data_IF_889363040684
#
_entry.id   IF_889363040684
#
_cell.length_a   1.000
_cell.length_b   1.000
_cell.length_c   1.000
_cell.angle_alpha   90.00
_cell.angle_beta   90.00
_cell.angle_gamma   90.00
#
_symmetry.space_group_name_H-M   'P 1'
#
loop_
_entity.id
_entity.type
_entity.pdbx_description
1 polymer ?
#
# COMPACT_ATOMS: atom_id res chain seq x y z
N UNK A 1 18.08 3.04 -4.80
CA UNK A 1 17.77 3.43 -5.66
C UNK A 1 17.61 2.11 -6.58
N UNK A 2 16.98 1.25 -6.98
CA UNK A 2 17.05 0.74 -7.94
C UNK A 2 17.84 0.45 -9.24
N UNK A 3 18.80 0.44 -9.59
CA UNK A 3 19.32 0.12 -10.89
C UNK A 3 18.70 -0.03 -11.67
N UNK A 4 18.25 0.84 -13.13
CA UNK A 4 17.30 1.17 -13.93
C UNK A 4 17.73 -0.42 -15.25
N UNK A 5 17.31 -1.58 -14.85
CA UNK A 5 17.01 -2.66 -15.76
C UNK A 5 17.37 -4.23 -14.92
N UNK A 6 18.19 -4.33 -13.77
CA UNK A 6 17.21 -5.82 -13.12
C UNK A 6 16.22 -5.66 -12.12
N UNK A 7 15.62 -6.95 -12.85
CA UNK A 7 14.54 -7.69 -11.94
C UNK A 7 14.88 -8.20 -10.65
N UNK A 8 14.00 -7.38 -9.43
CA UNK A 8 14.54 -7.77 -8.15
C UNK A 8 13.14 -9.11 -7.85
N UNK A 9 13.12 -10.42 -7.39
CA UNK A 9 12.24 -11.26 -7.38
C UNK A 9 11.56 -11.62 -5.73
N UNK A 10 10.83 -11.55 -4.80
CA UNK A 10 10.61 -11.83 -3.75
C UNK A 10 9.61 -12.80 -3.64
N UNK A 11 10.02 -13.83 -2.85
CA UNK A 11 9.14 -15.36 -2.86
C UNK A 11 8.59 -15.67 -1.94
N UNK A 12 7.36 -15.48 -1.35
CA UNK A 12 6.70 -16.52 -0.07
C UNK A 12 6.46 -17.88 0.13
N UNK A 13 7.16 -18.98 0.88
CA UNK A 13 6.31 -20.08 0.68
C UNK A 13 5.03 -20.22 1.67
N UNK A 14 3.97 -20.46 1.50
CA UNK A 14 2.66 -20.22 2.20
C UNK A 14 2.44 -21.55 2.47
N UNK A 15 2.24 -21.97 3.68
CA UNK A 15 1.97 -23.26 4.32
C UNK A 15 0.60 -23.47 4.74
N UNK A 16 -0.22 -25.29 4.30
CA UNK A 16 -1.31 -25.07 5.13
C UNK A 16 -2.53 -23.94 5.06
N UNK A 17 -3.10 -24.06 3.74
CA UNK A 17 -3.77 -22.76 3.02
C UNK A 17 -5.11 -23.77 3.11
N UNK A 18 -6.15 -22.83 3.87
CA UNK A 18 -7.57 -23.20 3.94
C UNK A 18 -8.62 -22.21 3.47
N UNK A 19 -9.81 -22.60 3.26
CA UNK A 19 -10.72 -21.70 2.96
C UNK A 19 -11.30 -19.99 4.14
N UNK A 20 -10.51 -19.40 3.14
CA UNK A 20 -10.73 -18.22 3.80
C UNK A 20 -9.57 -17.29 4.65
N UNK A 21 -7.92 -18.13 4.41
CA UNK A 21 -7.17 -17.52 4.75
C UNK A 21 -6.83 -16.54 4.42
N UNK A 22 -5.93 -15.45 4.89
CA UNK A 22 -5.39 -14.08 4.63
C UNK A 22 -3.94 -14.17 5.20
N UNK A 23 -3.32 -13.45 4.03
CA UNK A 23 -2.05 -13.59 4.25
C UNK A 23 -1.44 -12.04 4.37
N UNK A 24 -1.01 -11.27 5.05
CA UNK A 24 -0.26 -10.02 4.28
C UNK A 24 0.87 -10.28 4.06
N UNK A 25 1.60 -10.15 2.92
CA UNK A 25 2.35 -9.69 2.34
C UNK A 25 3.36 -8.59 2.07
N UNK A 26 4.72 -8.13 3.04
CA UNK A 26 5.79 -6.94 3.20
C UNK A 26 6.21 -7.76 2.18
N UNK A 27 6.15 -7.48 0.38
CA UNK A 27 7.39 -7.31 -0.37
C UNK A 27 8.67 -6.32 0.01
N UNK A 28 8.25 -5.34 0.86
CA UNK A 28 9.20 -3.97 1.09
C UNK A 28 10.57 -4.59 2.23
N UNK A 29 10.11 -5.55 3.41
CA UNK A 29 10.62 -5.99 4.43
C UNK A 29 11.72 -7.17 3.77
N UNK A 30 11.08 -7.93 2.71
CA UNK A 30 11.86 -9.35 1.94
C UNK A 30 12.75 -8.84 1.30
N UNK A 31 12.67 -7.33 0.40
CA UNK A 31 13.26 -6.78 -0.16
C UNK A 31 14.79 -6.30 0.09
N UNK A 32 14.38 -6.02 1.70
CA UNK A 32 15.39 -5.09 2.52
C UNK A 32 16.26 -6.13 3.14
N UNK A 33 15.50 -7.26 3.50
CA UNK A 33 16.44 -8.78 3.79
C UNK A 33 17.59 -9.15 2.61
N UNK A 34 16.78 -9.33 1.32
CA UNK A 34 17.62 -9.66 0.28
C UNK A 34 18.52 -8.85 -0.18
N UNK A 35 18.18 -7.45 -0.45
CA UNK A 35 19.21 -6.76 -0.92
C UNK A 35 20.36 -5.81 0.25
N UNK A 36 20.32 -6.21 1.48
CA UNK A 36 20.87 -6.09 2.75
C UNK A 36 21.06 -4.34 2.51
N UNK A 37 19.81 -3.45 1.65
CA UNK A 37 19.92 -2.35 1.63
C UNK A 37 18.25 -2.14 2.20
N UNK A 38 18.11 -0.66 2.78
CA UNK A 38 16.35 -0.71 3.15
C UNK A 38 16.31 0.06 2.33
N UNK A 39 14.70 -1.11 1.75
CA UNK A 39 13.76 -0.97 0.62
C UNK A 39 12.74 -0.02 1.94
N UNK A 40 12.15 1.40 1.73
CA UNK A 40 11.53 1.77 2.65
C UNK A 40 9.65 1.49 2.33
N UNK A 41 9.12 1.30 3.21
CA UNK A 41 7.32 0.61 3.32
C UNK A 41 7.09 2.71 2.57
N UNK A 42 7.93 3.40 3.01
CA UNK A 42 6.98 4.26 1.99
C UNK A 42 7.76 4.52 0.63
N UNK A 43 7.67 3.65 0.07
CA UNK A 43 7.86 3.34 -1.61
C UNK A 43 6.78 3.00 -2.50
N UNK A 44 6.53 3.19 -3.80
CA UNK A 44 5.49 2.85 -4.77
C UNK A 44 6.51 1.67 -5.27
N UNK A 45 6.45 0.52 -4.99
CA UNK A 45 6.97 -0.66 -6.08
C UNK A 45 6.17 -0.89 -7.66
N UNK A 46 7.37 -0.75 -8.49
CA UNK A 46 7.23 -1.54 -9.63
C UNK A 46 6.56 -3.00 -10.20
N UNK A 47 5.86 -3.57 -9.64
CA UNK A 47 5.59 -4.82 -10.61
C UNK A 47 5.68 -4.85 -11.79
N UNK A 48 5.97 -6.19 -11.81
CA UNK A 48 6.50 -6.36 -13.68
C UNK A 48 5.62 -7.59 -14.07
N UNK A 49 5.36 -8.71 -12.70
CA UNK A 49 5.46 -9.97 -13.10
C UNK A 49 4.83 -10.72 -11.24
N UNK A 50 3.72 -11.91 -11.34
CA UNK A 50 3.35 -12.44 -10.27
C UNK A 50 3.42 -13.78 -10.66
N UNK A 51 3.91 -14.16 -10.12
CA UNK A 51 3.92 -15.79 -10.55
C UNK A 51 3.52 -16.73 -9.16
N UNK A 52 2.09 -17.65 -9.41
CA UNK A 52 1.57 -18.58 -8.18
C UNK A 52 1.55 -19.77 -8.66
N UNK A 53 1.97 -20.76 -7.63
CA UNK A 53 2.09 -22.19 -7.53
C UNK A 53 1.31 -22.96 -6.52
N UNK A 54 0.43 -23.87 -6.78
CA UNK A 54 -0.06 -24.63 -5.79
C UNK A 54 1.49 -26.18 -5.55
N UNK A 55 1.41 -26.59 -4.72
CA UNK A 55 1.78 -27.99 -4.01
C UNK A 55 1.70 -28.86 -3.28
N UNK A 56 1.36 -30.01 -2.94
CA UNK A 56 1.13 -31.05 -1.85
C UNK A 56 1.83 -30.97 -0.84
N UNK A 57 1.89 -30.76 0.22
CA UNK A 57 2.55 -31.28 1.24
C UNK A 57 1.80 -32.30 2.08
N UNK A 58 2.69 -33.43 2.35
CA UNK A 58 2.25 -34.71 2.85
C UNK A 58 2.15 -35.77 1.75
N UNK A 59 1.21 -36.63 2.40
CA UNK A 59 1.35 -38.35 1.70
C UNK A 59 0.15 -37.54 -0.02
N UNK A 60 1.17 -38.27 -1.18
CA UNK A 60 0.48 -38.28 -2.32
C UNK A 60 -1.02 -38.71 -2.72
N UNK A 61 -1.66 -38.93 -2.02
CA UNK A 61 -3.36 -39.73 -1.91
C UNK A 61 -4.10 -39.20 -1.19
N UNK A 62 -5.15 -38.57 -1.58
CA UNK A 62 -5.49 -38.64 -3.39
C UNK A 62 -4.75 -37.53 -3.99
N UNK A 63 -4.94 -37.46 -5.54
CA UNK A 63 -3.84 -37.02 -6.05
C UNK A 63 -4.28 -35.22 -6.68
N UNK A 64 -4.39 -34.51 -6.58
CA UNK A 64 -4.53 -33.12 -6.45
C UNK A 64 -5.85 -32.38 -5.74
N UNK A 65 -5.10 -30.99 -5.88
CA UNK A 65 -5.65 -30.17 -5.42
C UNK A 65 -5.99 -28.83 -6.37
N UNK A 66 -6.90 -28.22 -5.58
CA UNK A 66 -7.22 -26.56 -6.47
C UNK A 66 -6.98 -25.14 -5.01
N UNK A 67 -6.81 -24.20 -5.35
CA UNK A 67 -6.77 -22.78 -4.83
C UNK A 67 -6.80 -21.91 -5.53
N UNK A 68 -8.43 -21.59 -5.28
CA UNK A 68 -8.84 -20.19 -6.04
C UNK A 68 -8.77 -18.68 -4.96
N UNK A 69 -8.32 -18.12 -5.70
CA UNK A 69 -8.02 -16.45 -4.33
C UNK A 69 -7.71 -15.40 -5.19
N UNK A 70 -7.38 -14.24 -4.02
CA UNK A 70 -7.58 -13.13 -4.76
C UNK A 70 -6.43 -12.45 -4.06
N UNK A 71 -5.47 -11.15 -5.20
CA UNK A 71 -4.53 -10.33 -4.31
C UNK A 71 -4.75 -9.30 -4.01
N UNK A 72 -5.37 -8.92 -3.07
CA UNK A 72 -5.12 -7.36 -3.02
C UNK A 72 -4.49 -6.59 -3.03
N UNK A 73 -4.34 -5.30 -3.32
CA UNK A 73 -3.12 -4.64 -3.37
C UNK A 73 -3.67 -2.95 -3.58
N UNK A 74 -2.50 -1.81 -2.77
CA UNK A 74 -3.08 -0.37 -3.05
C UNK A 74 -2.14 -0.32 -4.12
N UNK A 75 -3.24 0.71 -5.19
CA UNK A 75 -2.58 1.49 -5.94
C UNK A 75 -2.46 3.06 -5.89
N UNK A 76 -1.53 3.62 -6.10
CA UNK A 76 -0.88 4.65 -5.47
C UNK A 76 -1.56 6.01 -5.83
N UNK A 77 -2.97 6.29 -5.72
CA UNK A 77 -3.84 7.32 -5.93
C UNK A 77 -3.20 8.58 -5.28
N UNK A 78 -3.14 9.75 -5.56
CA UNK A 78 -2.46 11.10 -4.95
C UNK A 78 -3.63 11.38 -3.49
N UNK A 79 -4.75 10.74 -3.36
CA UNK A 79 -5.21 10.61 -2.07
C UNK A 79 -4.56 9.85 -0.80
N UNK A 80 -4.52 8.94 -1.69
CA UNK A 80 -3.87 7.59 -0.41
C UNK A 80 -1.91 7.72 -0.16
N UNK A 81 -1.70 8.15 -1.03
CA UNK A 81 0.11 9.27 -1.00
C UNK A 81 -0.16 9.96 -0.25
N UNK A 82 -0.93 11.19 -0.29
CA UNK A 82 -1.26 12.22 0.77
C UNK A 82 -1.52 11.63 2.22
N UNK A 83 -2.50 11.01 2.24
CA UNK A 83 -2.51 9.92 3.86
C UNK A 83 -1.87 9.59 3.95
N UNK A 84 -0.59 8.94 3.23
CA UNK A 84 0.53 7.77 4.09
C UNK A 84 1.51 9.12 4.36
N UNK A 85 1.70 10.35 3.62
CA UNK A 85 2.65 10.95 3.83
C UNK A 85 2.38 12.26 5.74
N UNK A 86 0.95 12.13 5.34
CA UNK A 86 0.64 12.96 6.88
C UNK A 86 0.58 12.02 7.96
N UNK A 87 0.20 10.86 7.54
CA UNK A 87 0.92 9.98 8.86
C UNK A 87 2.42 9.86 9.20
N UNK A 88 2.89 9.49 7.95
CA UNK A 88 4.37 9.46 8.35
C UNK A 88 5.01 11.11 8.89
N UNK A 89 4.14 12.13 8.85
CA UNK A 89 4.89 13.72 9.34
C UNK A 89 4.29 13.19 10.36
N UNK A 90 3.55 12.89 10.84
CA UNK A 90 2.74 13.07 12.17
C UNK A 90 3.92 11.99 13.36
N UNK A 91 4.14 11.18 12.71
CA UNK A 91 4.73 9.96 13.58
C UNK A 91 6.45 10.54 13.72
N UNK A 92 6.90 11.23 12.49
CA UNK A 92 8.34 11.80 12.74
C UNK A 92 8.02 13.20 13.92
N UNK A 93 6.92 13.25 14.06
CA UNK A 93 6.96 14.60 14.95
C UNK A 93 7.10 14.17 16.03
N UNK A 94 6.03 13.24 15.97
CA UNK A 94 6.20 12.46 17.99
C UNK A 94 7.24 12.00 18.33
N UNK A 95 8.27 11.25 17.31
CA UNK A 95 9.99 11.00 17.47
C UNK A 95 10.27 12.21 17.89
N UNK A 96 10.51 12.96 17.49
CA UNK A 96 11.23 14.09 17.77
C UNK A 96 11.17 15.02 18.78
N UNK A 97 9.82 15.05 18.91
CA UNK A 97 8.93 15.22 20.43
C UNK A 97 9.62 14.85 21.98
N UNK A 98 9.63 13.48 21.33
CA UNK A 98 10.61 12.30 22.14
C UNK A 98 11.54 12.24 22.48
N UNK A 99 12.26 13.23 21.88
CA UNK A 99 13.75 12.96 21.63
C UNK A 99 14.69 11.94 21.20
N UNK A 100 13.55 11.25 20.18
CA UNK A 100 14.28 10.07 19.30
C UNK A 100 14.85 10.30 18.08
N UNK A 101 16.32 10.26 18.45
CA UNK A 101 17.34 10.42 17.42
C UNK A 101 17.12 10.41 15.79
N UNK A 102 17.21 10.91 14.68
CA UNK A 102 16.65 10.10 13.77
C UNK A 102 17.70 8.89 13.04
N UNK A 103 16.93 7.45 13.19
CA UNK A 103 17.52 6.79 12.94
C UNK A 103 17.74 6.08 10.86
N UNK A 104 18.49 6.06 10.13
CA UNK A 104 18.48 6.07 9.18
C UNK A 104 17.87 4.36 8.66
N UNK A 105 18.24 3.72 9.44
CA UNK A 105 17.39 2.34 9.40
C UNK A 105 16.33 1.82 10.06
N UNK A 106 15.32 3.22 10.55
CA UNK A 106 14.33 3.53 11.09
C UNK A 106 13.23 3.06 9.57
N UNK A 107 12.16 1.92 9.45
CA UNK A 107 11.07 2.43 8.90
C UNK A 107 10.27 2.61 9.68
N UNK A 108 8.74 3.56 8.55
CA UNK A 108 7.90 3.87 9.01
C UNK A 108 6.70 2.56 8.28
N UNK A 109 5.99 2.04 9.22
CA UNK A 109 5.15 1.10 8.48
C UNK A 109 3.51 0.96 8.92
N UNK A 110 3.01 0.51 8.03
CA UNK A 110 1.38 0.99 8.37
C UNK A 110 1.00 -0.34 7.85
N UNK A 111 -0.34 -0.96 8.94
CA UNK A 111 -1.07 -1.72 8.34
C UNK A 111 -2.18 -1.78 7.13
N UNK A 112 -2.46 -2.24 6.28
CA UNK A 112 -3.74 -1.59 5.24
C UNK A 112 -5.24 -1.89 5.47
N UNK A 113 -5.34 -3.27 6.22
CA UNK A 113 -6.61 -3.75 7.35
C UNK A 113 -6.25 -3.95 8.79
N UNK A 114 -7.47 -2.74 9.46
CA UNK A 114 -7.50 -2.73 11.06
C UNK A 114 -7.52 -4.12 11.39
N UNK A 115 -7.62 -5.02 10.90
CA UNK A 115 -7.13 -6.55 11.53
C UNK A 115 -5.74 -6.95 11.24
N UNK A 116 -4.87 -6.25 10.44
CA UNK A 116 -3.56 -6.16 9.98
C UNK A 116 -2.81 -6.20 11.54
N UNK A 117 -2.76 -7.14 12.79
CA UNK A 117 -2.06 -6.77 14.15
C UNK A 117 -0.73 -7.34 13.39
N UNK A 118 0.20 -5.77 12.74
CA UNK A 118 1.85 -6.45 13.21
C UNK A 118 2.29 -6.43 14.58
N UNK A 119 2.19 -7.31 15.38
CA UNK A 119 2.80 -7.59 16.52
C UNK A 119 4.27 -8.15 16.74
N UNK A 120 4.86 -7.11 17.26
CA UNK A 120 6.65 -7.81 16.88
C UNK A 120 6.44 -8.91 18.17
N UNK A 121 5.88 -9.84 18.46
CA UNK A 121 5.94 -11.39 19.23
C UNK A 121 4.92 -11.65 18.31
N UNK A 122 4.54 -11.60 17.42
CA UNK A 122 4.21 -12.93 16.43
C UNK A 122 4.80 -13.38 15.35
N UNK A 123 4.30 -14.05 14.22
CA UNK A 123 5.07 -15.33 13.36
C UNK A 123 5.61 -14.51 12.36
N UNK A 124 5.63 -13.31 12.16
CA UNK A 124 5.82 -12.11 11.52
C UNK A 124 6.25 -10.59 12.40
N UNK A 125 7.80 -10.65 13.02
CA UNK A 125 8.21 -9.38 13.46
C UNK A 125 8.55 -8.74 12.34
N UNK A 126 8.30 -7.14 12.39
CA UNK A 126 9.04 -6.08 11.54
C UNK A 126 10.07 -6.23 11.86
N UNK A 127 11.47 -6.26 11.04
CA UNK A 127 12.38 -5.36 11.28
C UNK A 127 12.48 -4.21 11.33
N UNK A 128 13.73 -3.54 12.17
CA UNK A 128 13.65 -1.73 12.39
C UNK A 128 12.79 -1.27 12.83
N UNK A 129 11.49 -1.64 13.41
CA UNK A 129 10.49 -0.83 13.78
C UNK A 129 10.81 -0.08 15.00
N UNK A 130 10.47 1.16 14.85
CA UNK A 130 10.64 2.28 16.11
C UNK A 130 9.61 1.28 17.65
N UNK A 131 10.55 1.30 18.72
CA UNK A 131 9.00 1.23 19.86
C UNK A 131 9.22 2.20 20.77
N UNK A 132 8.21 2.26 21.38
CA UNK A 132 8.44 3.06 22.71
C UNK A 132 8.51 2.40 23.72
N UNK A 133 9.45 2.23 24.88
CA UNK A 133 9.69 1.91 26.16
C UNK A 133 8.70 2.09 26.74
N UNK A 134 8.21 1.52 26.72
CA UNK A 134 6.72 1.78 28.31
C UNK A 134 7.17 1.44 29.44
N UNK A 135 7.14 2.50 30.35
CA UNK A 135 7.59 1.92 32.04
C UNK A 135 7.39 1.38 32.92
N UNK A 136 6.44 0.52 32.19
CA UNK A 136 5.72 -0.70 33.08
C UNK A 136 6.57 -1.89 31.93
N UNK A 137 7.29 -3.28 33.20
CA UNK A 137 7.83 -3.59 32.60
C UNK A 137 8.68 -4.05 31.47
N UNK A 138 9.13 -3.55 30.70
CA UNK A 138 9.88 -3.48 29.75
C UNK A 138 8.97 -4.17 28.70
N UNK A 139 7.90 -3.77 28.13
CA UNK A 139 6.62 -3.72 26.92
C UNK A 139 7.23 -2.39 26.32
N UNK A 140 7.77 -3.16 25.20
CA UNK A 140 8.00 -2.28 24.27
C UNK A 140 6.64 -1.76 23.22
N UNK A 141 6.25 -1.03 22.90
CA UNK A 141 5.12 -0.65 22.16
C UNK A 141 5.29 0.12 20.82
N UNK A 142 5.44 -1.38 19.46
CA UNK A 142 5.46 -0.74 18.94
C UNK A 142 5.00 0.66 18.05
N UNK A 143 5.88 1.28 17.28
CA UNK A 143 5.56 2.51 17.23
C UNK A 143 4.87 2.89 15.45
N UNK A 144 3.65 1.78 15.06
CA UNK A 144 3.23 2.42 13.82
C UNK A 144 1.52 3.27 14.04
N UNK A 145 1.09 3.27 13.38
CA UNK A 145 -0.22 4.03 13.72
C UNK A 145 -1.31 3.08 14.07
N UNK A 146 -1.20 2.63 14.93
CA UNK A 146 -2.42 2.30 15.64
C UNK A 146 -4.04 3.37 16.35
N UNK A 147 -4.97 3.39 15.47
CA UNK A 147 -5.71 3.92 16.64
C UNK A 147 -6.34 3.23 17.91
N UNK A 148 -5.81 4.26 18.66
CA UNK A 148 -6.08 3.64 20.29
C UNK A 148 -7.00 2.92 20.66
N UNK A 149 -8.01 3.25 20.22
CA UNK A 149 -9.71 2.63 20.73
C UNK A 149 -9.83 1.69 19.36
N UNK A 150 -10.82 0.39 19.86
CA UNK A 150 -11.38 -0.44 18.67
C UNK A 150 -12.79 -0.14 18.27
N UNK A 151 -12.46 0.83 17.25
CA UNK A 151 -13.77 1.42 16.46
C UNK A 151 -13.33 1.44 14.96
N UNK A 152 -14.29 1.63 14.18
CA UNK A 152 -13.76 1.68 12.78
C UNK A 152 -13.28 3.06 11.99
N UNK A 153 -12.01 3.26 12.45
CA UNK A 153 -11.37 4.21 12.04
C UNK A 153 -9.85 3.84 12.01
N UNK A 154 -9.73 2.43 12.12
CA UNK A 154 -8.17 2.31 12.10
C UNK A 154 -7.52 2.29 10.91
N UNK A 155 -8.26 2.44 9.82
CA UNK A 155 -7.18 2.66 8.72
C UNK A 155 -7.07 4.45 8.76
N UNK A 156 -5.85 4.25 8.22
CA UNK A 156 -4.52 5.53 7.87
C UNK A 156 -5.80 6.43 6.62
N UNK A 157 -6.36 6.08 5.63
CA UNK A 157 -7.24 6.35 4.98
C UNK A 157 -8.68 6.90 4.99
N UNK A 158 -9.26 6.27 6.38
CA UNK A 158 -10.44 6.64 6.81
C UNK A 158 -10.04 8.43 7.55
N UNK A 159 -9.16 8.10 8.40
CA UNK A 159 -8.34 9.19 9.23
C UNK A 159 -8.13 10.74 8.27
N UNK A 160 -7.26 9.90 6.97
CA UNK A 160 -7.64 11.38 5.85
C UNK A 160 -8.60 11.68 5.72
N UNK A 161 -9.36 11.04 5.05
CA UNK A 161 -10.64 11.50 4.59
C UNK A 161 -11.82 11.86 5.78
N UNK A 162 -11.83 11.84 7.04
CA UNK A 162 -11.58 12.77 8.01
C UNK A 162 -11.81 14.40 7.62
N UNK A 163 -10.48 14.30 7.68
CA UNK A 163 -10.03 15.25 7.37
C UNK A 163 -9.78 16.57 5.82
N UNK A 164 -10.71 15.52 4.87
CA UNK A 164 -10.34 16.20 3.64
C UNK A 164 -12.07 17.07 3.44
N UNK A 165 -13.20 15.77 4.15
CA UNK A 165 -14.25 16.29 4.39
C UNK A 165 -14.52 18.21 4.19
N UNK A 166 -15.51 18.47 2.85
CA UNK A 166 -15.67 19.78 2.58
C UNK A 166 -16.71 20.19 4.76
N UNK A 167 -15.99 20.96 5.09
CA UNK A 167 -16.30 21.65 6.13
C UNK A 167 -17.06 22.81 5.81
N UNK A 168 -18.41 22.39 5.21
CA UNK A 168 -19.77 23.08 5.13
C UNK A 168 -20.65 23.17 5.93
N UNK A 169 -21.24 23.45 7.11
CA UNK A 169 -22.51 23.19 7.65
C UNK A 169 -23.29 24.52 7.26
N UNK A 170 -22.79 25.79 7.19
CA UNK A 170 -23.49 26.63 6.71
C UNK A 170 -22.76 27.89 5.88
N UNK A 171 -23.30 27.62 4.71
CA UNK A 171 -22.31 29.33 3.66
C UNK A 171 -23.19 30.14 4.39
N UNK A 172 -22.11 31.13 4.34
CA UNK A 172 -22.23 32.13 4.68
C UNK A 172 -21.83 33.18 3.52
N UNK A 173 -23.35 34.19 2.64
CA UNK A 173 -23.32 34.56 2.00
C UNK A 173 -23.38 35.98 2.08
N UNK A 174 -22.69 37.14 1.76
CA UNK A 174 -22.26 38.74 1.93
C UNK A 174 -23.08 38.91 0.77
N UNK A 175 -24.15 39.59 1.11
CA UNK A 175 -25.16 40.26 0.21
C UNK A 175 -24.47 41.50 -0.79
N UNK A 176 -24.48 40.95 -2.06
CA UNK A 176 -23.83 41.72 -3.13
C UNK A 176 -24.13 40.88 -4.78
N UNK A 177 -24.56 41.89 -5.37
CA UNK A 177 -24.94 41.45 -7.10
C UNK A 177 -26.38 40.75 -7.30
N UNK A 178 -27.23 41.38 -8.31
CA UNK A 178 -28.56 40.92 -8.61
C UNK A 178 -28.74 40.80 -10.29
N UNK A 179 -28.88 39.18 -10.31
CA UNK A 179 -29.01 38.80 -11.99
C UNK A 179 -30.46 39.63 -12.74
N UNK A 180 -30.73 40.04 -13.91
CA UNK A 180 -31.40 40.39 -14.44
C UNK A 180 -32.71 39.35 -14.96
N UNK A 181 -33.73 39.58 -14.71
CA UNK A 181 -35.12 39.44 -14.84
C UNK A 181 -35.23 37.62 -14.42
N UNK A 182 -36.90 37.52 -14.66
CA UNK A 182 -38.12 38.18 -14.55
C UNK A 182 -38.82 37.95 -13.43
N UNK A 183 -39.79 38.67 -12.45
CA UNK A 183 -41.07 38.37 -12.04
C UNK A 183 -42.25 37.58 -11.60
N UNK A 184 -40.98 36.43 -11.00
CA UNK A 184 -41.94 35.66 -10.08
C UNK A 184 -40.41 35.18 -8.52
N UNK A 185 -40.72 35.13 -7.49
CA UNK A 185 -40.36 35.16 -6.27
C UNK A 185 -39.69 33.66 -5.72
N UNK A 186 -39.78 33.54 -6.87
CA UNK A 186 -39.15 31.49 -6.43
C UNK A 186 -38.17 31.25 -8.05
N UNK A 187 -37.56 31.92 -8.69
CA UNK A 187 -36.52 31.10 -9.50
C UNK A 187 -35.37 31.05 -8.61
N UNK A 188 -35.15 29.95 -8.32
CA UNK A 188 -33.90 29.76 -7.87
C UNK A 188 -33.15 28.82 -8.89
N UNK A 189 -31.98 29.45 -9.29
CA UNK A 189 -31.45 29.32 -10.48
C UNK A 189 -29.84 28.52 -9.51
N UNK A 190 -30.66 26.92 -9.54
CA UNK A 190 -29.46 25.88 -9.62
C UNK A 190 -28.28 25.12 -10.42
N UNK A 191 -27.76 25.79 -10.39
CA UNK A 191 -26.63 24.96 -11.13
C UNK A 191 -26.49 23.83 -10.69
N UNK A 192 -27.02 22.68 -10.92
CA UNK A 192 -26.65 21.22 -10.75
C UNK A 192 -25.64 21.14 -11.01
N UNK A 193 -24.67 21.62 -10.00
CA UNK A 193 -23.43 20.34 -9.79
C UNK A 193 -24.21 20.03 -9.76
N UNK A 194 -24.48 18.47 -10.25
CA UNK A 194 -24.44 17.15 -9.68
C UNK A 194 -23.22 16.98 -10.34
N UNK A 195 -21.96 16.41 -9.48
CA UNK A 195 -21.55 15.71 -9.23
C UNK A 195 -21.00 15.43 -10.88
N UNK A 196 -20.12 16.17 -11.66
CA UNK A 196 -19.71 15.80 -12.61
C UNK A 196 -19.07 14.57 -12.91
N UNK A 197 -19.69 13.44 -12.96
CA UNK A 197 -19.31 12.30 -12.82
C UNK A 197 -18.38 11.36 -12.01
N UNK A 198 -17.80 11.98 -10.55
CA UNK A 198 -17.27 11.97 -10.23
C UNK A 198 -18.23 10.81 -8.90
N UNK A 199 -17.77 9.24 -8.99
CA UNK A 199 -18.20 8.01 -8.34
C UNK A 199 -17.91 8.64 -6.51
N UNK A 200 -16.32 9.45 -6.82
CA UNK A 200 -16.02 9.56 -5.55
C UNK A 200 -16.84 11.66 -4.56
N UNK A 201 -17.44 11.10 -3.77
CA UNK A 201 -17.93 12.48 -2.85
C UNK A 201 -16.61 13.24 -2.74
N UNK A 202 -15.76 12.76 -2.31
CA UNK A 202 -14.30 13.64 -2.02
C UNK A 202 -13.71 14.08 -2.69
N UNK A 203 -13.84 13.94 -4.26
CA UNK A 203 -13.24 14.31 -5.54
C UNK A 203 -11.94 13.32 -5.44
N UNK A 204 -10.82 13.87 -6.16
CA UNK A 204 -9.57 13.30 -6.77
C UNK A 204 -8.37 13.37 -5.83
N UNK A 205 -8.95 13.65 -4.53
CA UNK A 205 -8.13 13.65 -3.05
C UNK A 205 -8.37 12.73 -2.02
N UNK A 206 -9.52 12.15 -2.40
CA UNK A 206 -9.66 11.42 -1.30
C UNK A 206 -8.87 9.94 -1.36
N UNK A 207 -8.52 9.56 -0.47
CA UNK A 207 -7.87 7.86 -0.55
C UNK A 207 -9.09 6.75 0.00
N UNK A 208 -9.49 6.29 -1.31
CA UNK A 208 -10.28 5.06 -1.10
C UNK A 208 -10.07 4.01 -0.67
N UNK A 209 -10.43 3.29 0.42
CA UNK A 209 -9.91 2.20 1.21
C UNK A 209 -10.47 1.02 0.20
N UNK A 210 -11.09 1.35 -1.40
CA UNK A 210 -10.81 -0.07 -1.66
C UNK A 210 -10.01 -0.32 -2.36
N UNK A 211 -9.33 -2.09 -2.02
CA UNK A 211 -8.38 -2.64 -2.74
C UNK A 211 -8.58 -2.81 -3.87
N UNK A 212 -7.56 -2.21 -5.20
CA UNK A 212 -7.62 -3.32 -6.19
C UNK A 212 -7.15 -4.59 -6.16
N UNK A 213 -7.65 -5.30 -7.01
CA UNK A 213 -7.65 -7.17 -7.09
C UNK A 213 -7.48 -7.81 -8.67
N UNK A 214 -6.24 -8.61 -8.39
CA UNK A 214 -6.30 -9.19 -8.60
C UNK A 214 -6.37 -11.01 -8.75
N UNK A 215 -7.46 -11.58 -9.33
CA UNK A 215 -7.63 -12.78 -8.97
C UNK A 215 -6.87 -14.04 -9.62
N UNK A 216 -6.83 -14.97 -8.70
CA UNK A 216 -6.29 -16.21 -9.49
C UNK A 216 -6.25 -17.52 -8.91
N UNK A 217 -5.77 -18.63 -9.73
CA UNK A 217 -6.33 -20.02 -9.64
C UNK A 217 -5.09 -20.55 -10.16
N UNK A 218 -4.61 -21.74 -9.12
CA UNK A 218 -3.78 -22.59 -9.25
C UNK A 218 -4.08 -23.90 -8.97
N UNK A 219 -3.59 -25.02 -9.34
CA UNK A 219 -3.93 -26.33 -9.50
C UNK A 219 -2.94 -26.96 -9.37
N UNK A 220 -3.12 -28.21 -8.85
CA UNK A 220 -1.79 -29.55 -8.95
C UNK A 220 -2.53 -30.97 -8.39
N UNK A 221 -1.77 -31.66 -9.61
CA UNK A 221 -2.36 -32.98 -9.26
C UNK A 221 -1.32 -33.94 -9.46
N UNK A 222 -1.10 -34.64 -8.28
CA UNK A 222 0.05 -35.67 -7.64
C UNK A 222 -0.87 -37.04 -8.44
N UNK A 223 -0.20 -37.54 -9.80
CA UNK A 223 -0.63 -38.87 -10.07
C UNK A 223 0.66 -39.44 -9.64
N UNK A 224 0.98 -40.86 -9.09
CA UNK A 224 1.33 -41.86 -8.72
C UNK A 224 2.81 -41.68 -9.85
N UNK A 225 2.76 -41.53 -11.37
CA UNK A 225 3.37 -41.34 -12.15
C UNK A 225 4.02 -40.00 -12.83
N UNK A 226 2.78 -39.14 -12.42
CA UNK A 226 3.67 -37.54 -13.08
C UNK A 226 2.65 -36.91 -11.60
N UNK A 227 3.25 -35.84 -11.70
CA UNK A 227 3.25 -34.31 -10.76
C UNK A 227 2.92 -33.26 -12.34
N UNK A 228 1.77 -32.97 -12.19
CA UNK A 228 1.54 -31.45 -13.08
C UNK A 228 0.76 -30.60 -12.28
N UNK A 229 1.27 -29.29 -12.16
CA UNK A 229 0.90 -27.78 -11.58
C UNK A 229 0.71 -27.02 -12.37
N UNK A 230 -0.44 -26.48 -12.44
CA UNK A 230 -0.88 -25.21 -13.32
C UNK A 230 -0.53 -23.77 -12.40
N UNK A 231 0.45 -23.69 -12.88
CA UNK A 231 1.15 -21.81 -12.23
C UNK A 231 0.39 -20.91 -12.88
N UNK A 232 -0.35 -20.23 -12.04
CA UNK A 232 -0.86 -18.67 -12.53
C UNK A 232 0.22 -17.84 -12.76
N UNK A 233 0.36 -17.40 -13.54
CA UNK A 233 1.10 -16.26 -14.26
C UNK A 233 0.65 -14.99 -14.32
N UNK A 234 0.87 -14.05 -13.80
CA UNK A 234 -0.04 -12.72 -14.55
C UNK A 234 1.62 -11.80 -14.57
N UNK A 235 1.12 -11.33 -15.89
CA UNK A 235 2.30 -10.04 -16.38
C UNK A 235 1.06 -9.14 -17.03
N UNK A 236 1.72 -7.52 -16.21
CA UNK A 236 1.53 -6.28 -17.24
C UNK A 236 1.24 -6.33 -18.79
N UNK A 237 0.69 -5.59 -19.39
CA UNK A 237 0.47 -5.21 -20.89
C UNK A 237 2.50 -4.65 -21.12
N UNK A 238 2.92 -5.28 -21.91
CA UNK A 238 4.57 -5.11 -22.63
C UNK A 238 4.55 -3.77 -22.56
N UNK A 239 5.82 -3.48 -21.43
CA UNK A 239 6.36 -1.86 -21.41
C UNK A 239 5.81 -1.59 -20.21
N UNK A 240 4.46 -1.82 -19.74
CA UNK A 240 3.82 -1.48 -18.70
C UNK A 240 4.41 -2.07 -17.17
N UNK A 241 4.01 -1.32 -15.83
CA UNK A 241 4.17 -2.17 -14.75
C UNK A 241 2.93 -1.70 -14.44
N UNK A 242 2.45 -2.61 -13.08
CA UNK A 242 1.54 -1.96 -11.97
C UNK A 242 2.09 -1.10 -10.62
N UNK A 243 1.81 -0.33 -10.47
CA UNK A 243 2.34 0.73 -9.16
C UNK A 243 1.46 -0.31 -8.10
N UNK A 244 2.29 -0.73 -7.05
CA UNK A 244 1.89 -0.48 -5.88
C UNK A 244 2.41 0.34 -4.96
N UNK A 245 1.22 0.43 -4.25
CA UNK A 245 1.89 1.50 -3.08
C UNK A 245 2.63 0.76 -1.90
N UNK A 246 3.44 0.78 -1.38
CA UNK A 246 4.23 0.38 0.30
C UNK A 246 4.80 -1.30 -0.27
N UNK A 247 4.10 -1.25 -1.28
CA UNK A 247 4.99 -2.95 -1.87
C UNK A 247 3.82 -3.92 -0.58
N UNK A 248 3.07 -3.68 -0.39
CA UNK A 248 2.02 -4.83 0.83
C UNK A 248 1.04 -5.20 -0.21
N UNK A 249 1.14 -6.79 0.32
CA UNK A 249 -0.48 -7.26 -0.71
C UNK A 249 -0.90 -7.88 0.37
N UNK A 250 -2.17 -8.06 0.41
CA UNK A 250 -2.90 -9.13 0.94
C UNK A 250 -3.73 -10.40 0.15
N UNK A 251 -3.02 -11.61 0.02
CA UNK A 251 -3.30 -13.23 0.09
C UNK A 251 -4.40 -13.28 0.63
N UNK A 252 -5.65 -13.53 -0.52
CA UNK A 252 -7.02 -14.18 0.41
C UNK A 252 -7.28 -15.53 -0.45
N UNK A 253 -7.14 -16.70 0.41
CA UNK A 253 -7.92 -17.69 -0.23
C UNK A 253 -9.60 -17.82 -0.01
N UNK A 254 -9.95 -17.89 -1.09
CA UNK A 254 -11.64 -17.92 -1.01
C UNK A 254 -12.21 -19.28 -1.38
N UNK A 255 -11.34 -20.20 -2.09
CA UNK A 255 -11.69 -21.59 -2.14
C UNK A 255 -10.41 -22.43 -2.09
N UNK A 256 -9.94 -23.38 -1.63
CA UNK A 256 -9.19 -24.20 -1.47
C UNK A 256 -9.61 -26.08 -1.26
N UNK A 257 -9.69 -26.90 -2.30
CA UNK A 257 -10.56 -27.53 -2.57
C UNK A 257 -8.91 -28.84 -2.86
N UNK A 258 -9.19 -29.37 -1.67
CA UNK A 258 -8.17 -31.06 -1.62
C UNK A 258 -7.95 -31.51 -0.59
N UNK A 259 -7.04 -33.07 -0.81
CA UNK A 259 -7.97 -33.98 0.59
C UNK A 259 -7.21 -33.28 1.83
N UNK A 260 -7.74 -34.00 2.90
CA UNK A 260 -7.32 -33.67 4.39
C UNK A 260 -5.99 -33.22 4.45
N UNK A 261 -4.89 -33.35 3.52
CA UNK A 261 -3.41 -32.76 4.05
C UNK A 261 -2.88 -31.79 2.99
N UNK A 262 -2.61 -30.35 4.04
CA UNK A 262 -2.36 -29.19 3.81
C UNK A 262 -1.74 -28.48 1.97
N UNK A 263 -2.12 -27.81 1.50
CA UNK A 263 -2.02 -27.74 0.55
C UNK A 263 -1.03 -26.17 0.58
N UNK A 264 0.49 -25.82 -0.39
CA UNK A 264 1.04 -24.96 0.22
C UNK A 264 1.01 -24.12 -0.92
N UNK A 265 1.31 -23.13 -0.74
CA UNK A 265 1.40 -21.85 -1.68
C UNK A 265 2.65 -21.36 -2.19
N UNK A 266 3.37 -20.97 -3.53
CA UNK A 266 4.52 -20.44 -3.36
C UNK A 266 4.08 -19.18 -4.17
N UNK A 267 4.15 -17.65 -3.52
CA UNK A 267 4.21 -16.88 -4.37
C UNK A 267 5.20 -15.92 -4.51
N UNK A 268 5.46 -15.57 -5.90
CA UNK A 268 6.70 -14.73 -6.36
C UNK A 268 6.00 -13.45 -7.39
N UNK A 269 6.75 -12.57 -6.18
CA UNK A 269 6.73 -11.09 -7.27
C UNK A 269 8.07 -10.66 -7.75
N UNK A 270 7.50 -10.17 -9.10
CA UNK A 270 8.90 -9.78 -9.59
C UNK A 270 8.49 -7.85 -9.16
N UNK A 271 9.56 -7.19 -9.33
CA UNK A 271 9.94 -5.94 -9.15
C UNK A 271 10.64 -5.29 -10.29
N UNK A 272 10.86 -4.40 -11.28
CA UNK A 272 11.60 -4.11 -11.81
C UNK A 272 12.16 -2.70 -11.14
N UNK A 273 11.45 -1.81 -10.18
CA UNK A 273 12.31 -0.99 -8.93
C UNK A 273 10.91 0.00 -8.20
N UNK A 274 11.75 0.47 -7.33
CA UNK A 274 10.53 1.02 -6.73
C UNK A 274 11.25 2.64 -6.49
N UNK A 275 10.43 3.79 -5.92
CA UNK A 275 10.52 4.89 -5.95
C UNK A 275 9.64 5.98 -4.95
N UNK A 276 10.18 6.65 -4.01
CA UNK A 276 9.74 7.45 -2.67
C UNK A 276 8.22 7.62 -3.09
N UNK A 277 7.48 7.48 -2.02
CA UNK A 277 5.96 8.20 -1.71
C UNK A 277 6.35 9.63 -1.45
N UNK A 278 7.35 9.58 -0.63
CA UNK A 278 7.83 10.95 -0.34
C UNK A 278 8.87 12.03 -1.82
N UNK A 279 7.98 12.78 -2.39
CA UNK A 279 8.35 13.02 -3.08
C UNK A 279 9.68 14.23 -2.79
N UNK A 280 10.83 13.50 -3.37
CA UNK A 280 12.18 14.26 -4.19
C UNK A 280 11.48 15.25 -4.88
N UNK A 281 10.95 16.48 -4.00
CA UNK A 281 11.21 17.46 -5.39
C UNK A 281 12.56 17.69 -5.54
N UNK A 282 13.16 17.43 -6.13
CA UNK A 282 14.40 17.20 -7.26
C UNK A 282 14.40 19.12 -7.49
N UNK A 283 15.39 19.12 -6.51
CA UNK A 283 15.82 21.02 -6.72
C UNK A 283 16.50 20.96 -7.54
N UNK A 284 15.71 21.31 -8.97
CA UNK A 284 16.47 21.92 -10.23
C UNK A 284 17.41 23.05 -10.36
N UNK A 285 18.54 22.83 -8.84
CA UNK A 285 19.72 23.76 -9.14
C UNK A 285 19.88 23.81 -10.57
N UNK A 286 19.32 24.45 -11.53
CA UNK A 286 19.77 24.94 -12.60
C UNK A 286 20.78 26.26 -12.27
N UNK A 287 21.77 26.70 -11.90
CA UNK A 287 22.79 27.48 -11.44
C UNK A 287 22.79 28.21 -12.35
N UNK A 288 22.00 29.27 -11.88
CA UNK A 288 22.00 30.76 -12.35
C UNK A 288 23.41 31.24 -12.75
N UNK A 289 24.37 30.92 -13.22
CA UNK A 289 25.60 31.53 -13.07
C UNK A 289 25.07 32.54 -14.17
N UNK A 290 24.56 33.51 -13.94
CA UNK A 290 24.53 34.86 -13.89
C UNK A 290 25.64 35.63 -13.39
N UNK A 291 26.51 35.90 -13.88
CA UNK A 291 27.79 36.49 -12.90
C UNK A 291 28.10 37.89 -14.06
N UNK A 292 27.47 38.92 -14.50
CA UNK A 292 27.56 39.83 -14.95
C UNK A 292 28.09 40.91 -13.99
N UNK A 293 29.85 40.43 -14.21
CA UNK A 293 31.25 40.84 -14.14
C UNK A 293 32.32 40.89 -14.99
N UNK A 294 33.37 42.13 -15.35
CA UNK A 294 33.24 43.80 -15.48
C UNK A 294 34.16 44.26 -16.25
N UNK A 295 33.88 45.06 -17.46
CA UNK A 295 35.34 45.58 -17.80
C UNK A 295 36.21 45.59 -16.71
N UNK A 296 37.89 45.68 -17.53
CA UNK A 296 38.72 46.24 -17.14
C UNK A 296 39.58 45.90 -18.25
N UNK A 297 40.26 47.47 -18.68
CA UNK A 297 41.09 47.57 -20.31
C UNK A 297 42.95 47.70 -19.29
N UNK A 298 43.46 46.70 -19.93
CA UNK A 298 45.07 47.11 -19.78
C UNK A 298 45.33 46.77 -21.48
#
# INVERSE_FOLDING_TARGET
>A
MARKGLLHSVTYDLTDMDDGDVFSLDTTAELTKKLQQMVRQGSILKLVGLDISAQQTGSPDPPGGRVTGQLLYMSPTKGRCDAWRKAFSAVQKARRLQGVAPNYQYDFRLGYDANVSYSSGGNNPIPNQAFFETTAQGASEDLFFKDGGGGTDQSIFAKWNAGVEVQTTTPDFAAGWVPYMTTSSDLDYVSNESRLLSTNPKGPQAATEVSSVIPFQTSFSSSSTLETSTNFMWRPIAGEYLPVMCGLFNLQVMEASGVEESIDLRVTFHFSGWYPILNKKRSSKRGKKGGKRSRRRS
#
